data_IF_874378405049
#
_entry.id   IF_874378405049
#
_cell.length_a   1.000
_cell.length_b   1.000
_cell.length_c   1.000
_cell.angle_alpha   90.00
_cell.angle_beta   90.00
_cell.angle_gamma   90.00
#
_symmetry.space_group_name_H-M   'P 1'
#
loop_
_entity.id
_entity.type
_entity.pdbx_description
1 polymer ?
#
# COMPACT_ATOMS: atom_id res chain seq x y z
N UNK A 1 -2.50 -24.61 9.72
CA UNK A 1 -2.73 -23.53 9.62
C UNK A 1 -1.33 -22.79 9.49
N UNK A 2 -1.25 -22.50 8.09
CA UNK A 2 -0.01 -22.44 7.64
C UNK A 2 0.12 -21.09 7.37
N UNK A 3 0.97 -20.25 8.41
CA UNK A 3 1.01 -18.87 9.25
C UNK A 3 2.26 -18.64 7.84
N UNK A 4 1.89 -18.37 6.76
CA UNK A 4 2.69 -17.57 5.62
C UNK A 4 3.11 -16.26 6.13
N UNK A 5 5.03 -16.24 6.57
CA UNK A 5 5.47 -15.11 6.77
C UNK A 5 5.34 -14.08 5.69
N UNK A 6 4.98 -13.59 5.57
CA UNK A 6 4.91 -12.35 4.72
C UNK A 6 5.91 -11.16 4.65
N UNK A 7 7.22 -10.91 3.64
CA UNK A 7 7.67 -10.20 3.72
C UNK A 7 7.50 -8.87 2.62
N UNK A 8 7.65 -7.16 3.22
CA UNK A 8 6.92 -6.82 2.15
C UNK A 8 8.07 -6.86 0.65
N UNK A 9 7.11 -7.40 -0.49
CA UNK A 9 7.88 -7.07 -1.58
C UNK A 9 9.62 -6.32 -2.02
N UNK A 10 10.16 -6.66 -2.74
CA UNK A 10 11.13 -5.77 -3.32
C UNK A 10 10.95 -4.71 -4.11
N UNK A 11 10.09 -5.29 -5.42
CA UNK A 11 9.84 -4.45 -6.35
C UNK A 11 8.31 -4.84 -7.10
N UNK A 12 7.97 -3.56 -7.75
CA UNK A 12 6.43 -4.03 -8.66
C UNK A 12 6.66 -3.89 -9.97
N UNK A 13 6.02 -4.24 -10.86
CA UNK A 13 5.61 -4.12 -12.45
C UNK A 13 4.36 -3.05 -12.38
N UNK A 14 4.92 -2.19 -12.71
CA UNK A 14 4.64 -0.77 -13.68
C UNK A 14 3.70 -1.39 -14.60
N UNK A 15 2.73 -0.77 -15.02
CA UNK A 15 1.60 -0.81 -15.94
C UNK A 15 2.30 -0.89 -17.76
N UNK A 16 3.19 -0.15 -17.73
CA UNK A 16 4.54 0.04 -18.49
C UNK A 16 5.36 -1.56 -18.59
N UNK A 17 4.68 -2.17 -17.78
CA UNK A 17 5.62 -3.70 -18.00
C UNK A 17 7.48 -3.51 -16.84
N UNK A 18 7.41 -1.88 -16.82
CA UNK A 18 8.87 -2.00 -16.22
C UNK A 18 8.45 -2.38 -14.28
N UNK A 19 10.00 -2.68 -14.21
CA UNK A 19 10.26 -3.03 -12.66
C UNK A 19 10.41 -1.90 -12.17
N UNK A 20 10.09 -1.69 -10.50
CA UNK A 20 10.68 -0.43 -10.10
C UNK A 20 10.59 -0.65 -8.97
N UNK A 21 11.43 -0.29 -7.77
CA UNK A 21 11.59 -0.72 -6.55
C UNK A 21 9.90 -0.21 -5.46
N UNK A 22 9.67 -1.44 -4.69
CA UNK A 22 8.16 -1.28 -3.75
C UNK A 22 8.81 -0.19 -3.05
N UNK A 23 7.34 0.84 -2.86
CA UNK A 23 7.86 1.63 -1.99
C UNK A 23 6.10 1.98 -0.86
N UNK A 24 5.54 1.78 -0.08
CA UNK A 24 4.65 1.75 0.76
C UNK A 24 4.09 2.89 0.59
N UNK A 25 4.58 3.87 0.96
CA UNK A 25 4.34 5.48 1.24
C UNK A 25 3.67 5.98 -0.05
N UNK A 26 3.87 4.87 -1.57
CA UNK A 26 2.87 5.35 -2.59
C UNK A 26 1.38 4.61 -2.26
N UNK A 27 1.20 3.35 -1.58
CA UNK A 27 -0.47 2.97 -1.48
C UNK A 27 -0.74 3.69 -0.49
N UNK A 28 -0.18 4.71 1.26
CA UNK A 28 -0.91 5.71 1.83
C UNK A 28 -1.62 6.89 1.10
N UNK A 29 -0.12 7.49 0.21
CA UNK A 29 -0.68 8.43 -0.50
C UNK A 29 -1.79 8.17 -1.56
N UNK A 30 -2.20 7.13 -2.34
CA UNK A 30 -3.22 7.23 -3.09
C UNK A 30 -4.36 6.58 -2.30
N UNK A 31 -4.43 5.96 -0.95
CA UNK A 31 -5.38 6.26 0.39
C UNK A 31 -6.41 7.35 0.90
N UNK A 32 -4.51 8.36 1.06
CA UNK A 32 -5.00 9.38 1.52
C UNK A 32 -5.81 10.56 0.67
N UNK A 33 -5.59 10.46 -0.61
CA UNK A 33 -5.98 11.54 -1.94
C UNK A 33 -7.58 10.65 -2.06
N UNK A 34 -7.98 9.62 -2.18
CA UNK A 34 -8.92 8.95 -1.96
C UNK A 34 -10.08 9.81 -1.13
N UNK A 35 -9.52 9.05 0.00
CA UNK A 35 -10.25 9.75 1.65
C UNK A 35 -10.44 11.36 1.98
N UNK A 36 -9.62 11.80 0.75
CA UNK A 36 -9.78 14.00 0.52
C UNK A 36 -10.75 14.29 -0.74
N UNK A 37 -10.82 13.18 -1.57
CA UNK A 37 -11.97 13.62 -2.59
C UNK A 37 -13.25 13.06 -2.00
N UNK A 38 -13.72 12.11 -0.86
CA UNK A 38 -14.74 11.60 -0.44
C UNK A 38 -14.91 11.79 1.15
N UNK A 39 -14.51 12.53 1.69
CA UNK A 39 -14.06 13.16 3.25
C UNK A 39 -13.80 11.53 3.92
N UNK A 40 -13.36 10.86 3.74
CA UNK A 40 -13.20 9.35 4.43
C UNK A 40 -11.97 9.34 4.29
N UNK A 41 -10.95 8.52 5.58
CA UNK A 41 -9.55 7.73 5.75
C UNK A 41 -8.76 8.97 5.94
N UNK A 42 -8.72 9.93 6.62
CA UNK A 42 -7.86 10.67 6.90
C UNK A 42 -5.95 10.43 7.30
N UNK A 43 -4.99 11.25 7.28
CA UNK A 43 -3.56 10.83 7.48
C UNK A 43 -3.65 9.54 8.26
N UNK A 44 -4.04 9.70 9.36
CA UNK A 44 -3.49 8.47 10.30
C UNK A 44 -4.38 7.44 9.82
N UNK A 45 -5.62 7.42 9.50
CA UNK A 45 -6.15 5.84 9.20
C UNK A 45 -5.66 5.47 8.04
N UNK A 46 -5.12 6.50 7.09
CA UNK A 46 -5.01 5.88 5.78
C UNK A 46 -3.13 5.12 5.41
N UNK A 47 -2.16 5.76 6.84
CA UNK A 47 -0.89 5.22 7.63
C UNK A 47 -1.53 3.45 7.80
N UNK A 48 -2.65 3.05 8.77
CA UNK A 48 -3.40 2.45 9.10
C UNK A 48 -3.52 1.04 7.78
N UNK A 49 -3.84 1.56 6.88
CA UNK A 49 -4.56 0.72 6.30
C UNK A 49 -3.26 0.37 5.16
N UNK A 50 -2.59 1.32 4.83
CA UNK A 50 -1.37 0.83 4.02
C UNK A 50 -0.57 -0.05 4.93
N UNK A 51 -0.61 0.15 6.11
CA UNK A 51 0.06 -0.93 6.91
C UNK A 51 -0.39 -2.40 6.78
N UNK A 52 -2.20 -2.34 6.83
CA UNK A 52 -2.32 -3.53 6.46
C UNK A 52 -2.61 -3.94 4.93
N UNK A 53 -2.43 -3.62 4.24
CA UNK A 53 -1.98 -4.07 2.68
C UNK A 53 -0.69 -4.33 3.17
N UNK A 54 0.40 -4.09 3.64
CA UNK A 54 1.62 -4.72 3.61
C UNK A 54 1.83 -5.94 3.74
N UNK A 55 0.64 -6.66 4.90
CA UNK A 55 0.35 -7.85 5.75
C UNK A 55 -0.18 -9.09 4.45
N UNK A 56 -0.50 -8.76 3.29
CA UNK A 56 -0.72 -9.36 2.56
C UNK A 56 -0.57 -9.25 1.26
N UNK A 57 0.92 -8.87 0.81
CA UNK A 57 1.56 -9.05 -0.68
C UNK A 57 2.65 -9.94 -0.43
#
# INVERSE_FOLDING_TARGET
>A
MDTQVSTLPREVIKRSAERAPFDARKIRSAIERAGAATGEFAGDEAALLAAQVGKVL
#
